data_IF_776590484427
#
_entry.id   IF_776590484427
#
_cell.length_a   1.000
_cell.length_b   1.000
_cell.length_c   1.000
_cell.angle_alpha   90.00
_cell.angle_beta   90.00
_cell.angle_gamma   90.00
#
_symmetry.space_group_name_H-M   'P 1'
#
loop_
_entity.id
_entity.type
_entity.pdbx_description
1 polymer ?
#
# COMPACT_ATOMS: atom_id res chain seq x y z
N UNK A 1 -9.13 -22.13 -13.09
CA UNK A 1 -11.03 -22.12 -11.77
C UNK A 1 -9.93 -21.27 -11.23
N UNK A 2 -10.61 -19.95 -10.61
CA UNK A 2 -10.64 -18.93 -9.45
C UNK A 2 -11.01 -19.46 -8.71
N UNK A 3 -9.92 -19.64 -7.20
CA UNK A 3 -10.31 -20.31 -6.20
C UNK A 3 -10.37 -19.21 -4.99
N UNK A 4 -11.41 -19.24 -4.54
CA UNK A 4 -11.64 -18.35 -3.64
C UNK A 4 -11.22 -18.86 -1.97
N UNK A 5 -11.06 -17.69 -1.29
CA UNK A 5 -10.39 -18.68 0.60
C UNK A 5 -11.28 -17.38 1.40
N UNK A 6 -11.84 -17.70 2.21
CA UNK A 6 -11.71 -16.96 3.38
C UNK A 6 -10.60 -16.22 3.97
N UNK A 7 -10.22 -14.92 4.03
CA UNK A 7 -8.98 -14.41 4.45
C UNK A 7 -8.81 -14.57 6.02
N UNK A 8 -9.46 -15.45 6.95
CA UNK A 8 -9.19 -15.08 8.10
C UNK A 8 -9.01 -16.76 8.34
N UNK A 9 -8.59 -17.30 7.64
CA UNK A 9 -8.48 -19.38 7.39
C UNK A 9 -7.64 -20.09 6.46
N UNK A 10 -6.68 -18.23 5.87
CA UNK A 10 -5.89 -18.15 4.88
C UNK A 10 -4.42 -18.75 5.86
N UNK A 11 -4.10 -19.76 4.98
CA UNK A 11 -2.38 -20.06 5.19
C UNK A 11 -1.53 -18.60 4.91
N UNK A 12 -0.33 -18.94 5.82
CA UNK A 12 0.48 -17.58 5.72
C UNK A 12 1.14 -17.88 4.35
N UNK A 13 1.42 -18.69 3.91
CA UNK A 13 2.02 -19.25 2.28
C UNK A 13 0.84 -18.74 1.25
N UNK A 14 1.31 -18.40 0.39
CA UNK A 14 1.21 -17.72 -0.65
C UNK A 14 0.32 -19.12 -1.82
N UNK A 15 -0.66 -19.59 -1.47
CA UNK A 15 -1.39 -21.06 -2.32
C UNK A 15 -2.29 -20.47 -3.85
N UNK A 16 -2.04 -19.04 -4.29
CA UNK A 16 -2.50 -18.84 -5.50
C UNK A 16 -3.71 -18.51 -5.17
N UNK A 17 -4.74 -19.13 -4.18
CA UNK A 17 -6.29 -18.50 -4.10
C UNK A 17 -6.39 -16.97 -3.70
N UNK A 18 -7.51 -16.75 -3.95
CA UNK A 18 -8.15 -15.38 -3.55
C UNK A 18 -8.76 -15.28 -2.22
N UNK A 19 -7.96 -14.02 -1.60
CA UNK A 19 -8.57 -13.71 -0.25
C UNK A 19 -9.67 -13.21 -0.40
N UNK A 20 -10.42 -13.60 0.38
CA UNK A 20 -12.03 -12.73 0.75
C UNK A 20 -12.26 -12.33 2.04
N UNK A 21 -12.02 -11.13 1.97
CA UNK A 21 -11.82 -10.28 3.39
C UNK A 21 -13.28 -9.21 3.58
N UNK A 22 -14.02 -9.21 5.58
CA UNK A 22 -14.82 -8.46 5.55
C UNK A 22 -14.67 -7.15 5.35
N UNK A 23 -15.40 -6.54 6.10
CA UNK A 23 -15.13 -5.07 6.36
C UNK A 23 -14.24 -4.67 7.25
N UNK A 24 -14.29 -5.59 8.39
CA UNK A 24 -12.91 -5.28 9.27
C UNK A 24 -11.87 -5.40 8.87
N UNK A 25 -12.10 -6.86 7.41
CA UNK A 25 -10.50 -6.84 7.00
C UNK A 25 -9.27 -5.54 6.22
N UNK A 26 -10.71 -4.67 5.94
CA UNK A 26 -10.28 -3.61 5.15
C UNK A 26 -9.98 -2.28 6.43
N UNK A 27 -10.49 -2.22 7.35
CA UNK A 27 -9.67 -1.02 8.53
C UNK A 27 -8.72 -0.66 8.28
N UNK A 28 -7.34 -1.39 8.34
CA UNK A 28 -6.03 -1.17 8.09
C UNK A 28 -5.71 -0.90 6.62
N UNK A 29 -6.21 -1.47 5.63
CA UNK A 29 -5.92 -0.89 4.26
C UNK A 29 -6.43 0.49 3.98
N UNK A 30 -7.85 0.96 4.51
CA UNK A 30 -7.84 2.20 4.03
C UNK A 30 -7.05 3.32 4.51
N UNK A 31 -6.62 2.51 6.12
CA UNK A 31 -6.00 3.84 6.86
C UNK A 31 -4.54 3.84 5.76
N UNK A 32 -4.08 2.93 5.25
CA UNK A 32 -2.79 2.65 5.12
C UNK A 32 -2.76 3.42 3.25
N UNK A 33 -3.92 3.27 2.85
CA UNK A 33 -4.19 3.82 1.39
C UNK A 33 -4.61 5.20 1.42
N UNK A 34 -5.23 5.45 2.69
CA UNK A 34 -5.26 6.99 2.70
C UNK A 34 -4.13 7.79 2.97
N UNK A 35 -2.86 7.89 3.69
CA UNK A 35 -1.63 7.63 3.97
C UNK A 35 -1.17 7.57 2.53
N UNK A 36 -1.00 6.45 2.32
CA UNK A 36 -0.12 6.47 0.77
C UNK A 36 -0.63 7.69 -0.57
N UNK A 37 -1.66 7.63 -0.24
CA UNK A 37 -2.63 9.12 -1.43
C UNK A 37 -2.02 10.07 -0.99
N UNK A 38 -2.48 10.50 0.23
CA UNK A 38 -1.70 11.95 0.28
C UNK A 38 0.16 12.46 0.42
N UNK A 39 1.27 11.07 0.64
CA UNK A 39 2.38 11.33 0.14
C UNK A 39 2.20 11.36 -1.33
N UNK A 40 1.52 10.95 -2.11
CA UNK A 40 1.26 10.66 -3.79
C UNK A 40 1.59 11.63 -4.41
N UNK A 41 -0.01 12.79 -3.40
CA UNK A 41 -0.33 13.96 -4.01
C UNK A 41 0.92 15.31 -3.89
N UNK A 42 1.68 14.85 -2.94
CA UNK A 42 3.09 15.80 -2.43
C UNK A 42 3.80 15.31 -3.43
N UNK A 43 4.07 14.60 -3.77
CA UNK A 43 5.19 14.17 -4.85
C UNK A 43 4.96 14.97 -5.93
N UNK A 44 3.62 15.14 -6.81
CA UNK A 44 3.44 15.72 -7.78
C UNK A 44 4.51 16.91 -8.28
N UNK A 45 4.28 17.80 -6.59
CA UNK A 45 5.69 19.28 -6.86
C UNK A 45 6.92 18.84 -7.08
N UNK A 46 7.11 17.55 -6.44
CA UNK A 46 8.98 17.05 -6.22
C UNK A 46 9.28 16.64 -7.62
N UNK A 47 8.29 15.79 -8.59
CA UNK A 47 9.14 15.39 -9.53
C UNK A 47 9.38 16.32 -10.71
N UNK A 48 10.55 16.69 -10.74
CA UNK A 48 11.41 17.60 -12.00
C UNK A 48 12.93 17.10 -12.77
N UNK A 49 12.83 17.36 -13.84
CA UNK A 49 14.33 16.93 -14.21
C UNK A 49 15.22 17.09 -13.44
N UNK A 50 16.58 16.08 -13.41
CA UNK A 50 17.31 16.12 -12.25
C UNK A 50 17.18 15.69 -11.03
N UNK A 51 15.91 15.65 -10.63
CA UNK A 51 15.71 14.95 -9.20
C UNK A 51 16.13 13.69 -9.08
N UNK A 52 16.96 13.13 -8.35
CA UNK A 52 17.27 12.10 -8.14
C UNK A 52 16.24 11.09 -7.52
N UNK A 53 15.76 9.81 -7.87
CA UNK A 53 14.84 9.22 -7.37
C UNK A 53 15.54 8.68 -5.84
N UNK A 54 16.26 8.68 -5.17
CA UNK A 54 16.86 8.78 -3.86
C UNK A 54 16.37 9.72 -3.52
N UNK A 55 16.34 11.19 -3.99
CA UNK A 55 15.81 11.77 -3.40
C UNK A 55 14.05 11.81 -2.54
N UNK A 56 13.69 11.41 -4.00
CA UNK A 56 11.94 10.99 -3.70
C UNK A 56 12.05 9.80 -2.39
N UNK A 57 12.78 9.10 -2.79
CA UNK A 57 13.11 7.52 -1.64
C UNK A 57 12.97 8.41 -0.28
N UNK A 58 13.91 9.43 0.46
CA UNK A 58 13.91 9.75 1.31
C UNK A 58 13.13 10.18 1.43
N UNK A 59 11.87 11.48 0.92
CA UNK A 59 11.35 12.11 1.14
C UNK A 59 9.55 10.81 1.61
N UNK A 60 9.41 10.09 1.02
CA UNK A 60 8.42 9.20 1.11
C UNK A 60 8.94 8.30 2.50
N UNK A 61 9.82 7.84 2.88
CA UNK A 61 10.37 7.63 3.81
C UNK A 61 10.05 8.62 5.12
N UNK A 62 10.33 9.77 4.98
CA UNK A 62 10.26 10.75 6.15
C UNK A 62 8.81 10.75 6.48
N UNK A 63 8.03 11.24 5.62
CA UNK A 63 6.71 10.93 4.85
C UNK A 63 6.17 9.94 5.81
N UNK A 64 6.33 8.80 5.71
CA UNK A 64 5.70 7.46 6.26
C UNK A 64 6.12 7.13 7.71
N UNK A 65 7.15 8.29 8.08
CA UNK A 65 7.80 8.10 9.38
C UNK A 65 6.97 9.01 10.58
N UNK A 66 6.33 10.07 9.94
CA UNK A 66 5.52 10.64 10.73
C UNK A 66 3.91 10.62 11.31
#
# INVERSE_FOLDING_TARGET
MVTYLDAATAPLRNTGQIRLYDEEGFVGMRKACDLTARCLDELVTMVAPGVTTEAIDRFVFEFGMD
#
